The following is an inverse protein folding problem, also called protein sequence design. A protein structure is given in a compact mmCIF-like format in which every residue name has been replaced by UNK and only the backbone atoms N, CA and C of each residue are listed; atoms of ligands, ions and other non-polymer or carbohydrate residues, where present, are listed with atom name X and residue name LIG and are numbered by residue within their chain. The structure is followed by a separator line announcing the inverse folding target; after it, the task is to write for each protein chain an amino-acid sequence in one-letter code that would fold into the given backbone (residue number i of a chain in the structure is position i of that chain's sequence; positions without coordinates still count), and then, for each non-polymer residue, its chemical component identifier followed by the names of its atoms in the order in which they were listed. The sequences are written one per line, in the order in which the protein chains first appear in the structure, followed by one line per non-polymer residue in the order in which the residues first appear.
data_IF_542994201712
#
_entry.id   IF_542994201712
#
_cell.length_a   1.000
_cell.length_b   1.000
_cell.length_c   1.000
_cell.angle_alpha   90.00
_cell.angle_beta   90.00
_cell.angle_gamma   90.00
#
_symmetry.space_group_name_H-M   'P 1'
#
loop_
_entity.id
_entity.type
_entity.pdbx_description
1 polymer ?
#
# COMPACT_ATOMS: atom_id res chain seq x y z
N UNK A 1 -8.65 -53.04 26.72
CA UNK A 1 -8.06 -51.68 27.58
C UNK A 1 -7.13 -51.47 26.76
N UNK A 2 -7.14 -50.71 25.47
CA UNK A 2 -6.15 -50.05 25.27
C UNK A 2 -5.41 -48.53 25.46
N UNK A 3 -4.31 -48.62 26.45
CA UNK A 3 -3.55 -47.41 26.81
C UNK A 3 -3.07 -46.57 25.74
N UNK A 4 -3.75 -45.56 25.64
CA UNK A 4 -3.94 -44.20 24.28
C UNK A 4 -2.48 -43.97 25.58
N UNK A 5 -0.69 -43.94 24.49
CA UNK A 5 0.09 -43.64 25.29
C UNK A 5 -0.25 -41.62 24.47
N UNK A 6 -0.31 -41.09 25.52
CA UNK A 6 -0.06 -39.60 25.31
C UNK A 6 1.48 -39.32 24.69
N UNK A 7 1.54 -39.12 23.83
CA UNK A 7 2.70 -39.08 22.50
C UNK A 7 3.35 -37.26 23.50
N UNK A 8 4.51 -37.74 24.51
CA UNK A 8 4.60 -36.20 25.27
C UNK A 8 5.57 -36.04 23.86
N UNK A 9 5.72 -34.40 23.59
CA UNK A 9 5.95 -34.03 22.65
C UNK A 9 7.36 -33.73 23.03
N UNK A 10 8.49 -34.24 22.68
CA UNK A 10 9.94 -33.96 23.10
C UNK A 10 10.45 -32.58 22.99
N UNK A 11 10.91 -32.18 23.85
CA UNK A 11 11.60 -30.63 23.23
C UNK A 11 12.54 -30.50 22.19
N UNK A 12 12.90 -31.20 21.26
CA UNK A 12 13.23 -31.31 20.05
C UNK A 12 12.04 -31.17 19.01
N UNK A 13 11.06 -32.01 19.51
CA UNK A 13 10.43 -31.93 17.82
C UNK A 13 9.30 -30.63 18.29
N UNK A 14 9.59 -29.62 19.09
CA UNK A 14 8.37 -28.49 19.21
C UNK A 14 10.16 -27.56 18.66
N UNK A 15 11.10 -27.95 18.79
CA UNK A 15 12.11 -26.86 18.26
C UNK A 15 11.84 -27.37 17.01
N UNK A 16 11.94 -28.52 16.29
CA UNK A 16 12.12 -28.83 15.00
C UNK A 16 10.53 -28.12 13.92
N UNK A 17 9.50 -28.22 14.70
CA UNK A 17 8.64 -28.15 14.70
C UNK A 17 8.34 -26.59 13.99
N UNK A 18 8.99 -25.53 14.89
CA UNK A 18 9.17 -24.12 14.77
C UNK A 18 10.26 -24.00 13.95
N UNK A 19 11.58 -24.74 14.01
CA UNK A 19 12.81 -24.91 13.00
C UNK A 19 12.03 -24.46 11.53
N UNK A 20 10.68 -25.33 10.85
CA UNK A 20 9.70 -25.25 9.81
C UNK A 20 9.38 -24.83 9.32
N UNK A 21 8.79 -23.43 10.35
CA UNK A 21 7.81 -22.27 10.11
C UNK A 21 8.80 -21.53 9.37
N UNK A 22 7.94 -20.39 8.73
CA UNK A 22 8.91 -20.27 7.28
C UNK A 22 8.75 -18.24 8.07
N UNK A 23 7.90 -18.38 8.84
CA UNK A 23 7.82 -17.04 9.54
C UNK A 23 9.62 -16.99 10.65
N UNK A 24 10.11 -15.82 11.62
CA UNK A 24 10.86 -16.05 12.07
C UNK A 24 10.16 -15.92 13.49
N UNK A 25 10.53 -16.51 14.56
CA UNK A 25 9.69 -16.79 15.87
C UNK A 25 10.69 -16.77 17.22
N UNK A 26 10.22 -15.47 17.85
CA UNK A 26 10.87 -15.84 19.30
C UNK A 26 10.04 -15.64 20.66
N UNK A 27 10.34 -16.57 21.72
CA UNK A 27 9.45 -16.32 23.15
C UNK A 27 10.71 -15.83 23.84
N UNK A 28 10.47 -14.92 24.71
CA UNK A 28 10.92 -14.25 25.77
C UNK A 28 10.68 -14.45 26.88
N UNK A 29 10.71 -14.55 28.03
CA UNK A 29 10.60 -14.64 29.78
C UNK A 29 9.92 -13.09 29.77
N UNK A 30 9.16 -13.29 31.64
CA UNK A 30 8.87 -12.08 32.00
C UNK A 30 10.15 -11.04 32.46
N UNK A 31 11.13 -12.00 32.36
CA UNK A 31 12.90 -10.88 32.78
C UNK A 31 13.48 -10.42 31.06
N UNK A 32 12.98 -10.67 30.23
CA UNK A 32 13.39 -10.47 29.02
C UNK A 32 14.13 -11.15 28.59
N UNK A 33 14.91 -12.43 29.00
CA UNK A 33 15.17 -13.52 28.69
C UNK A 33 15.00 -14.75 27.18
N UNK A 34 15.71 -14.95 26.35
CA UNK A 34 14.88 -15.44 25.29
C UNK A 34 14.79 -16.86 26.07
N UNK A 35 13.64 -17.62 25.83
CA UNK A 35 12.79 -19.19 26.16
C UNK A 35 13.50 -19.98 24.80
N UNK A 36 12.54 -19.30 23.70
CA UNK A 36 12.76 -20.46 22.52
C UNK A 36 12.41 -19.28 21.36
N UNK A 37 13.43 -19.85 20.39
CA UNK A 37 13.77 -19.28 18.93
C UNK A 37 13.98 -20.04 17.34
N UNK A 38 13.51 -19.71 16.95
CA UNK A 38 13.80 -20.42 15.91
C UNK A 38 14.92 -20.24 14.61
N UNK A 39 15.13 -20.93 13.70
CA UNK A 39 16.29 -20.98 12.65
C UNK A 39 16.42 -20.02 12.39
N UNK A 40 15.00 -18.96 11.82
CA UNK A 40 14.73 -18.12 10.91
C UNK A 40 14.89 -16.85 11.86
N UNK A 41 14.28 -16.85 12.99
CA UNK A 41 14.66 -15.76 13.87
C UNK A 41 16.08 -15.42 14.19
N UNK A 42 16.85 -16.27 14.45
CA UNK A 42 18.60 -16.49 14.23
C UNK A 42 19.14 -15.88 13.09
N UNK A 43 18.57 -16.12 11.77
CA UNK A 43 19.37 -15.45 10.62
C UNK A 43 18.71 -14.16 10.69
N UNK A 44 17.86 -13.96 10.80
CA UNK A 44 17.20 -12.39 10.24
C UNK A 44 17.69 -11.39 11.55
N UNK A 45 18.03 -11.88 13.20
CA UNK A 45 18.41 -11.00 14.11
C UNK A 45 20.35 -10.92 13.80
N UNK A 46 20.66 -11.76 13.34
CA UNK A 46 22.27 -11.91 12.44
C UNK A 46 22.44 -10.93 11.69
N UNK A 47 21.39 -10.93 10.64
CA UNK A 47 21.55 -9.71 9.37
C UNK A 47 21.55 -8.57 10.24
N UNK A 48 20.45 -8.41 11.55
CA UNK A 48 19.72 -6.80 11.79
C UNK A 48 20.84 -6.41 12.87
N UNK A 49 21.67 -7.23 13.74
CA UNK A 49 22.94 -6.75 15.39
C UNK A 49 23.81 -7.55 14.81
N UNK A 50 24.05 -8.16 14.28
CA UNK A 50 25.32 -8.87 13.85
C UNK A 50 25.96 -9.80 14.96
N UNK A 51 25.14 -9.83 15.70
CA UNK A 51 24.84 -10.70 17.40
C UNK A 51 24.13 -11.36 17.27
N UNK A 52 23.95 -12.28 18.25
CA UNK A 52 23.46 -13.84 18.71
C UNK A 52 22.36 -13.30 19.57
N UNK A 53 21.21 -13.42 19.21
CA UNK A 53 20.02 -12.82 20.18
C UNK A 53 19.77 -13.66 21.59
N UNK A 54 19.81 -12.89 22.45
CA UNK A 54 19.98 -13.27 24.18
C UNK A 54 18.46 -12.93 24.74
N UNK A 55 18.53 -11.19 24.67
CA UNK A 55 17.66 -10.58 25.58
C UNK A 55 16.68 -9.55 24.59
N UNK A 56 15.23 -9.51 25.12
CA UNK A 56 14.41 -8.60 24.53
C UNK A 56 14.78 -7.48 24.07
N UNK A 57 15.35 -6.77 24.94
CA UNK A 57 16.01 -5.22 24.75
C UNK A 57 16.75 -5.11 23.66
N UNK A 58 17.83 -5.89 23.37
CA UNK A 58 18.68 -6.12 22.22
C UNK A 58 18.06 -5.96 21.06
N UNK A 59 16.97 -7.04 20.86
CA UNK A 59 15.77 -6.88 19.88
C UNK A 59 15.37 -5.51 19.50
N UNK A 60 14.95 -4.77 20.51
CA UNK A 60 14.34 -3.64 21.05
C UNK A 60 15.63 -2.68 19.87
N UNK A 61 16.39 -2.45 20.86
CA UNK A 61 17.59 -1.61 20.39
C UNK A 61 17.84 -1.84 18.68
N UNK A 62 17.94 -2.99 18.17
CA UNK A 62 18.65 -3.37 17.60
C UNK A 62 17.29 -2.42 16.35
N UNK A 63 16.24 -2.93 16.41
CA UNK A 63 14.91 -2.38 15.35
C UNK A 63 14.44 -1.18 15.95
N UNK A 64 15.25 -0.40 16.84
CA UNK A 64 15.20 1.28 16.72
C UNK A 64 16.29 1.92 15.97
N UNK A 65 17.57 1.13 15.77
CA UNK A 65 18.55 1.55 15.02
C UNK A 65 18.30 1.61 13.96
N UNK A 66 17.68 0.99 12.74
CA UNK A 66 17.06 0.58 11.71
C UNK A 66 16.91 2.19 11.21
N UNK A 67 17.84 3.01 10.81
CA UNK A 67 17.79 3.60 9.96
C UNK A 67 18.36 3.58 8.34
N UNK A 68 17.76 4.68 7.82
CA UNK A 68 18.23 4.44 6.33
C UNK A 68 19.76 4.79 5.65
N UNK A 69 20.62 4.49 7.31
CA UNK A 69 22.06 4.54 6.41
C UNK A 69 22.50 2.63 6.99
N UNK A 70 21.11 1.53 7.99
CA UNK A 70 21.74 0.33 8.11
C UNK A 70 21.57 -0.78 6.80
N UNK A 71 21.72 -1.65 6.58
CA UNK A 71 21.89 -2.89 6.06
C UNK A 71 20.23 -3.18 5.86
N UNK A 72 19.53 -3.02 7.23
CA UNK A 72 17.49 -3.26 7.42
C UNK A 72 17.55 -1.84 7.50
N UNK A 73 16.17 -1.54 6.29
CA UNK A 73 15.47 -0.29 6.58
C UNK A 73 13.73 -0.46 7.32
N UNK A 74 13.73 0.31 7.63
CA UNK A 74 12.35 0.66 8.45
C UNK A 74 11.20 0.93 7.47
N UNK A 75 10.26 0.58 6.47
CA UNK A 75 9.21 1.21 6.01
C UNK A 75 8.56 2.11 6.54
N UNK A 76 8.01 2.80 6.16
CA UNK A 76 6.85 4.36 6.85
C UNK A 76 5.36 3.54 6.26
N UNK A 77 5.44 2.26 6.86
CA UNK A 77 3.95 1.64 6.92
C UNK A 77 3.22 1.92 8.59
N UNK A 78 2.08 1.72 8.10
CA UNK A 78 1.20 1.84 9.86
C UNK A 78 2.08 0.84 10.83
N UNK A 79 1.69 -0.54 9.85
CA UNK A 79 2.63 -1.86 11.13
C UNK A 79 3.81 -1.72 10.90
N UNK A 80 5.06 -1.77 11.72
CA UNK A 80 6.27 -1.79 11.31
C UNK A 80 6.60 -2.94 10.89
N UNK A 81 7.33 -2.94 9.45
CA UNK A 81 8.14 -3.40 8.44
C UNK A 81 9.37 -3.21 7.92
N UNK A 82 10.09 -3.60 8.07
CA UNK A 82 11.52 -3.86 7.75
C UNK A 82 12.04 -4.21 6.19
N UNK A 83 12.67 -3.61 5.52
CA UNK A 83 13.05 -4.18 4.13
C UNK A 83 14.79 -4.45 4.36
N UNK A 84 14.95 -5.79 4.42
CA UNK A 84 16.08 -6.16 4.46
C UNK A 84 17.02 -6.25 3.38
N UNK A 85 18.41 -7.03 3.32
CA UNK A 85 19.45 -6.87 2.20
C UNK A 85 18.98 -7.63 0.83
N UNK A 86 18.45 -8.97 1.14
CA UNK A 86 18.12 -9.61 0.24
C UNK A 86 17.05 -9.37 -0.29
N UNK A 87 16.35 -8.41 -0.08
CA UNK A 87 15.02 -7.88 -1.01
C UNK A 87 13.65 -7.98 -0.07
N UNK A 88 13.41 -8.99 1.09
CA UNK A 88 13.03 -9.70 1.89
C UNK A 88 12.15 -8.15 2.90
N UNK A 89 10.77 -7.98 2.90
CA UNK A 89 10.04 -7.36 3.37
C UNK A 89 9.42 -8.65 4.53
N UNK A 90 10.12 -8.02 5.76
CA UNK A 90 9.48 -8.63 7.15
C UNK A 90 8.68 -7.76 7.95
N UNK A 91 7.44 -7.80 8.20
CA UNK A 91 6.41 -7.48 9.32
C UNK A 91 6.74 -7.91 11.01
N UNK A 92 7.15 -7.02 11.80
CA UNK A 92 7.26 -7.00 13.12
C UNK A 92 6.09 -7.37 13.86
N UNK A 93 5.95 -8.22 14.53
CA UNK A 93 4.58 -8.42 15.43
C UNK A 93 4.92 -8.94 17.00
N UNK A 94 4.73 -7.86 17.72
CA UNK A 94 4.82 -8.74 19.32
C UNK A 94 3.25 -8.46 20.04
N UNK A 95 3.76 -9.98 20.69
CA UNK A 95 1.97 -10.00 21.52
C UNK A 95 2.49 -10.85 22.87
N UNK A 96 1.61 -10.60 23.91
CA UNK A 96 1.82 -11.21 25.31
C UNK A 96 0.96 -12.20 25.50
N UNK A 97 1.71 -13.05 25.92
CA UNK A 97 1.09 -14.45 26.21
C UNK A 97 1.29 -15.12 28.01
N UNK A 98 0.03 -14.72 28.24
CA UNK A 98 -0.06 -15.15 29.85
C UNK A 98 -0.51 -16.45 29.83
N UNK A 99 0.45 -17.34 30.57
CA UNK A 99 0.63 -18.89 30.48
C UNK A 99 -0.31 -18.83 32.26
N UNK A 100 -1.06 -19.98 32.63
CA UNK A 100 -1.82 -20.65 33.61
C UNK A 100 -1.23 -20.55 34.82
N UNK A 101 -0.07 -20.44 34.99
CA UNK A 101 0.82 -19.90 35.98
C UNK A 101 0.63 -18.84 36.99
N UNK A 102 0.31 -17.41 35.41
CA UNK A 102 0.02 -16.34 36.05
C UNK A 102 1.84 -15.57 34.74
N UNK A 103 2.57 -16.07 34.44
CA UNK A 103 3.64 -15.15 34.15
C UNK A 103 3.01 -15.19 32.59
N UNK A 104 3.76 -13.97 32.50
CA UNK A 104 3.75 -12.91 31.03
C UNK A 104 5.05 -13.12 30.12
N UNK A 105 4.49 -14.10 29.01
CA UNK A 105 5.71 -14.40 28.26
C UNK A 105 5.48 -13.41 26.97
N UNK A 106 7.07 -12.93 26.51
CA UNK A 106 6.72 -12.18 25.43
C UNK A 106 7.22 -12.86 23.82
N UNK A 107 5.76 -12.97 22.84
CA UNK A 107 6.09 -13.44 21.58
C UNK A 107 6.18 -12.48 20.73
N UNK A 108 7.43 -12.42 19.62
CA UNK A 108 7.60 -11.80 18.81
C UNK A 108 7.76 -12.62 17.51
N UNK A 109 7.47 -12.13 16.59
CA UNK A 109 7.19 -12.92 15.18
C UNK A 109 7.46 -11.80 14.36
N UNK A 110 8.28 -12.17 12.87
CA UNK A 110 8.71 -11.74 12.08
C UNK A 110 7.69 -12.63 10.96
N UNK A 111 7.11 -11.83 10.28
CA UNK A 111 6.36 -12.47 8.81
C UNK A 111 6.62 -12.05 7.51
N UNK A 112 7.18 -12.72 6.47
CA UNK A 112 7.70 -12.71 4.97
C UNK A 112 6.39 -12.25 4.63
N UNK A 113 6.24 -10.81 3.95
CA UNK A 113 5.34 -9.95 3.35
C UNK A 113 5.28 -9.53 2.04
N UNK A 114 6.74 -9.90 1.41
CA UNK A 114 7.10 -9.33 0.72
C UNK A 114 5.97 -9.35 -0.83
N UNK A 115 5.80 -10.28 -1.01
CA UNK A 115 4.73 -10.03 -2.04
C UNK A 115 3.63 -9.29 -1.43
N UNK A 116 3.26 -9.08 -0.21
CA UNK A 116 1.82 -8.62 -0.18
C UNK A 116 2.14 -7.02 -0.26
N UNK A 117 3.27 -6.74 0.10
CA UNK A 117 4.10 -5.36 -0.29
C UNK A 117 4.13 -5.19 -1.55
N UNK A 118 5.14 -5.68 -2.79
CA UNK A 118 4.74 -5.37 -4.07
C UNK A 118 3.89 -5.38 -4.33
N UNK A 119 2.72 -6.06 -4.42
CA UNK A 119 1.38 -6.28 -5.05
C UNK A 119 0.38 -4.95 -4.71
N UNK A 120 0.84 -4.03 -2.92
CA UNK A 120 0.11 -2.79 -2.19
C UNK A 120 1.01 -2.14 -3.57
N UNK A 121 2.22 -1.81 -3.54
CA UNK A 121 2.77 -0.59 -4.09
C UNK A 121 2.46 -0.84 -5.46
N UNK A 122 2.28 -1.79 -6.50
CA UNK A 122 1.66 -1.73 -7.42
C UNK A 122 0.63 -1.05 -7.54
N UNK A 123 -0.43 -1.30 -6.83
CA UNK A 123 -1.79 -1.14 -6.95
C UNK A 123 -1.92 0.47 -6.18
N UNK A 124 -1.20 1.06 -5.23
CA UNK A 124 -0.60 2.48 -5.36
C UNK A 124 -0.03 3.22 -6.60
N UNK A 125 0.60 2.89 -7.14
CA UNK A 125 0.77 2.91 -8.12
C UNK A 125 -0.38 3.34 -9.85
N UNK A 126 -1.03 2.06 -9.69
CA UNK A 126 -1.68 1.77 -10.85
C UNK A 126 -3.26 3.14 -10.03
N UNK A 127 -3.25 3.14 -8.97
CA UNK A 127 -4.64 3.69 -8.36
C UNK A 127 -4.01 5.33 -8.76
N UNK A 128 -2.82 6.03 -8.67
CA UNK A 128 -2.30 7.16 -8.77
C UNK A 128 -2.51 7.61 -10.06
N UNK A 129 -1.46 6.46 -10.97
CA UNK A 129 -2.48 6.82 -12.73
C UNK A 129 -3.84 7.09 -12.80
N UNK A 130 -4.47 5.90 -12.36
CA UNK A 130 -6.01 6.26 -12.91
C UNK A 130 -6.39 7.35 -12.47
N UNK A 131 -6.05 7.84 -11.30
CA UNK A 131 -6.41 9.57 -10.48
C UNK A 131 -6.27 10.37 -11.37
N UNK A 132 -4.76 10.55 -12.26
CA UNK A 132 -4.33 11.13 -12.76
C UNK A 132 -5.20 11.46 -14.42
N UNK A 133 -5.13 10.05 -14.77
CA UNK A 133 -6.13 9.74 -16.09
C UNK A 133 -7.52 10.46 -15.68
N UNK A 134 -8.05 10.63 -14.69
CA UNK A 134 -9.57 10.54 -14.29
C UNK A 134 -9.33 12.29 -14.64
N UNK A 135 -8.54 13.33 -14.14
CA UNK A 135 -8.42 14.30 -13.85
C UNK A 135 -8.19 14.71 -15.51
N UNK A 136 -7.65 14.39 -16.12
CA UNK A 136 -6.86 14.86 -17.64
C UNK A 136 -8.44 14.47 -18.27
N UNK A 137 -8.97 13.60 -18.32
CA UNK A 137 -10.70 13.25 -19.26
C UNK A 137 -11.58 14.67 -18.66
N UNK A 138 -11.65 15.06 -17.26
CA UNK A 138 -12.38 15.93 -16.79
C UNK A 138 -11.88 17.33 -17.33
N UNK A 139 -10.62 17.36 -17.51
CA UNK A 139 -10.28 18.91 -18.26
C UNK A 139 -10.53 18.71 -19.52
N UNK A 140 -10.55 17.90 -20.25
CA UNK A 140 -10.85 18.02 -21.90
C UNK A 140 -12.27 17.83 -22.23
N UNK A 141 -13.19 17.09 -21.54
CA UNK A 141 -14.59 16.92 -21.12
C UNK A 141 -15.11 18.65 -21.24
N UNK A 142 -14.45 19.43 -20.18
CA UNK A 142 -15.01 20.83 -19.87
C UNK A 142 -14.40 21.72 -21.26
N UNK A 143 -13.07 21.30 -21.63
CA UNK A 143 -12.87 21.99 -22.64
C UNK A 143 -13.95 21.66 -24.06
N UNK A 144 -13.95 20.05 -24.26
CA UNK A 144 -15.19 20.13 -25.36
C UNK A 144 -16.67 20.57 -25.52
N UNK A 145 -16.79 20.83 -24.17
CA UNK A 145 -18.20 21.55 -23.95
C UNK A 145 -18.31 22.88 -24.09
N UNK A 146 -17.09 23.63 -23.66
CA UNK A 146 -17.11 24.81 -23.91
C UNK A 146 -16.78 25.38 -25.57
N UNK A 147 -16.26 24.62 -26.14
CA UNK A 147 -16.18 24.43 -27.55
C UNK A 147 -17.16 24.46 -28.32
N UNK A 148 -17.90 23.57 -27.85
CA UNK A 148 -19.19 23.17 -28.57
C UNK A 148 -20.27 24.19 -28.46
N UNK A 149 -20.23 25.12 -27.09
CA UNK A 149 -21.38 26.32 -26.87
C UNK A 149 -21.04 27.33 -27.77
N UNK A 150 -19.45 27.54 -27.57
CA UNK A 150 -18.85 28.35 -28.64
C UNK A 150 -19.35 28.80 -30.40
N UNK A 151 -19.31 27.30 -30.90
CA UNK A 151 -19.92 26.42 -31.99
C UNK A 151 -20.94 27.15 -32.44
N UNK A 152 -22.01 26.55 -31.50
CA UNK A 152 -23.53 26.88 -31.57
C UNK A 152 -23.53 28.41 -31.11
N UNK A 153 -23.45 29.11 -30.41
CA UNK A 153 -23.44 30.43 -30.43
C UNK A 153 -23.06 31.23 -31.73
N UNK A 154 -21.70 30.53 -32.35
CA UNK A 154 -21.25 31.28 -33.73
C UNK A 154 -22.67 30.83 -34.73
N UNK A 155 -22.81 29.83 -35.21
CA UNK A 155 -23.62 29.11 -35.97
C UNK A 155 -24.96 30.24 -35.48
N UNK A 156 -25.76 30.37 -34.57
CA UNK A 156 -26.83 31.01 -34.35
C UNK A 156 -26.34 32.54 -34.67
N UNK A 157 -25.06 32.96 -33.98
CA UNK A 157 -24.85 34.89 -35.09
C UNK A 157 -25.08 34.71 -36.94
N UNK A 158 -24.52 33.29 -37.19
CA UNK A 158 -24.14 33.40 -38.74
C UNK A 158 -25.72 33.56 -39.45
N UNK A 159 -26.82 32.79 -39.09
CA UNK A 159 -28.29 32.04 -39.42
C UNK A 159 -28.51 33.71 -39.23
N UNK A 160 -28.50 34.78 -38.08
CA UNK A 160 -29.47 35.81 -37.86
C UNK A 160 -28.90 36.81 -38.83
N UNK A 161 -27.57 36.89 -38.94
CA UNK A 161 -27.13 37.58 -40.04
C UNK A 161 -27.75 37.49 -40.95
N UNK A 162 -27.69 36.38 -41.81
CA UNK A 162 -28.17 36.16 -43.04
C UNK A 162 -29.75 36.17 -43.19
N UNK A 163 -30.32 35.34 -42.11
CA UNK A 163 -31.96 35.82 -42.32
C UNK A 163 -31.68 37.59 -42.38
N UNK A 164 -31.12 38.22 -41.71
CA UNK A 164 -31.26 39.76 -41.85
C UNK A 164 -30.50 40.49 -43.18
N UNK A 165 -30.24 39.68 -43.72
CA UNK A 165 -29.28 40.37 -45.18
C UNK A 165 -30.46 39.84 -45.96
N UNK A 166 -31.12 39.08 -46.13
CA UNK A 166 -32.04 38.21 -46.65
C UNK A 166 -33.01 39.79 -46.93
N UNK A 167 -33.57 39.69 -45.92
CA UNK A 167 -34.93 40.80 -45.47
C UNK A 167 -34.47 42.01 -45.98
N UNK A 168 -33.43 42.28 -45.72
CA UNK A 168 -33.10 43.75 -46.29
C UNK A 168 -32.79 43.92 -47.36
N UNK A 169 -31.96 42.87 -48.29
CA UNK A 169 -32.44 42.59 -49.43
C UNK A 169 -33.78 42.52 -50.23
N UNK A 170 -34.69 41.98 -49.84
CA UNK A 170 -36.43 41.98 -49.92
C UNK A 170 -36.98 43.04 -49.98
N UNK A 171 -36.81 43.97 -48.86
CA UNK A 171 -37.27 45.19 -48.18
C UNK A 171 -36.48 46.12 -49.44
N UNK A 172 -35.35 45.82 -49.93
CA UNK A 172 -34.89 46.99 -51.00
C UNK A 172 -35.65 46.79 -52.28
N UNK A 173 -35.85 45.35 -52.83
CA UNK A 173 -36.73 44.89 -54.29
C UNK A 173 -38.25 45.59 -53.85
N UNK A 174 -38.62 45.41 -52.47
CA UNK A 174 -40.22 46.49 -52.34
C UNK A 174 -40.31 47.22 -52.57
N UNK A 175 -39.13 48.26 -52.10
CA UNK A 175 -38.77 49.92 -52.09
C UNK A 175 -38.91 50.22 -53.49
N UNK A 176 -37.90 49.61 -54.39
CA UNK A 176 -37.46 49.96 -55.91
C UNK A 176 -38.78 49.74 -57.13
N UNK A 177 -39.40 48.91 -56.60
CA UNK A 177 -41.07 48.04 -57.26
C UNK A 177 -41.91 49.34 -57.47
N UNK A 178 -41.96 50.32 -56.04
CA UNK A 178 -43.09 51.11 -55.95
C UNK A 178 -42.73 52.63 -56.01
N UNK A 179 -41.42 52.55 -56.70
CA UNK A 179 -41.07 54.06 -57.36
C UNK A 179 -40.99 53.87 -58.75
N UNK A 180 -41.45 52.84 -59.79
CA UNK A 180 -41.15 53.25 -60.88
C UNK A 180 -43.12 52.56 -61.14
N UNK A 181 -43.87 52.89 -60.51
CA UNK A 181 -46.06 52.77 -60.82
C UNK A 181 -45.84 54.50 -60.67
#
# INVERSE_FOLDING_TARGET
FIHEKARTLSRNSVKQAMDMLPSAVCYFTPSGALKLCNLQMYRLFRILAHSDLQQFHELQQALTACDRKSSVVRLPEEVPSYLFPDGKVWRYSQTEITVPDGAVYTKVVFSDVTELYEKGQKLREQTAQLKKFSRDLKVLSDNVLTLTKEAEVLSAKTRLHDQMGAGIIAMRQILQQDQVS
#
